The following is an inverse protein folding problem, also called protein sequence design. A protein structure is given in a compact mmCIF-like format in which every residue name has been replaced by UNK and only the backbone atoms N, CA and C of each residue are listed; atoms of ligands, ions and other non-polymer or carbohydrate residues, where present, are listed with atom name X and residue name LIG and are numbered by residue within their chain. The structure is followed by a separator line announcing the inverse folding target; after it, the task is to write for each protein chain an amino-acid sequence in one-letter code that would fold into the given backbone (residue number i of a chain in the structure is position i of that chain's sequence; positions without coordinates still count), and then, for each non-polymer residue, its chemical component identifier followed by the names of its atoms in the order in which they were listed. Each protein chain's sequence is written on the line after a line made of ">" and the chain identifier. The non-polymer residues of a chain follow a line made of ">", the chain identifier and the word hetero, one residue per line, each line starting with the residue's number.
data_IF_862852034955
#
_entry.id   IF_862852034955
#
_cell.length_a   1.000
_cell.length_b   1.000
_cell.length_c   1.000
_cell.angle_alpha   90.00
_cell.angle_beta   90.00
_cell.angle_gamma   90.00
#
_symmetry.space_group_name_H-M   'P 1'
#
loop_
_entity.id
_entity.type
_entity.pdbx_description
1 polymer ?
#
# COMPACT_ATOMS: atom_id res chain seq x y z
N UNK A 1 -10.30 38.00 21.46
CA UNK A 1 -12.00 37.92 21.47
C UNK A 1 -12.18 39.54 22.26
N UNK A 2 -13.44 40.02 21.63
CA UNK A 2 -14.72 39.70 20.14
C UNK A 2 -14.81 40.41 19.10
N UNK A 3 -15.57 40.63 18.52
CA UNK A 3 -16.08 39.58 17.61
C UNK A 3 -16.39 40.32 15.96
N UNK A 4 -17.00 39.41 14.95
CA UNK A 4 -17.36 40.20 13.54
C UNK A 4 -18.15 40.86 13.18
N UNK A 5 -17.92 40.95 11.92
CA UNK A 5 -18.78 41.62 10.98
C UNK A 5 -18.03 40.90 9.31
N UNK A 6 -18.91 40.33 8.53
CA UNK A 6 -19.30 39.83 7.62
C UNK A 6 -18.30 40.52 6.31
N UNK A 7 -18.09 39.70 5.11
CA UNK A 7 -19.15 39.52 4.18
C UNK A 7 -18.46 38.16 3.40
N UNK A 8 -19.37 37.50 2.34
CA UNK A 8 -19.02 36.16 1.51
C UNK A 8 -18.52 36.47 0.92
N UNK A 9 -17.39 35.59 0.23
CA UNK A 9 -16.81 34.56 -0.84
C UNK A 9 -17.32 33.70 -0.75
N UNK A 10 -18.20 32.75 -1.62
CA UNK A 10 -18.28 31.27 -1.78
C UNK A 10 -17.15 30.86 -2.81
N UNK A 11 -15.88 30.22 -2.41
CA UNK A 11 -15.15 29.28 -3.13
C UNK A 11 -16.21 27.67 -2.76
N UNK A 12 -16.28 27.12 -3.65
CA UNK A 12 -17.08 25.42 -3.97
C UNK A 12 -15.67 24.73 -3.38
N UNK A 13 -15.15 24.70 -2.47
CA UNK A 13 -14.48 23.84 -2.23
C UNK A 13 -15.56 22.65 -1.54
N UNK A 14 -15.75 21.68 -2.61
CA UNK A 14 -15.85 20.16 -2.76
C UNK A 14 -14.86 19.75 -2.04
N UNK A 15 -14.42 19.65 -0.93
CA UNK A 15 -13.71 18.67 -0.09
C UNK A 15 -14.41 17.22 -0.15
N UNK A 16 -13.63 16.41 -1.12
CA UNK A 16 -14.05 15.09 -1.27
C UNK A 16 -13.79 14.29 -0.07
N UNK A 17 -14.94 13.92 0.74
CA UNK A 17 -14.77 13.20 2.26
C UNK A 17 -13.99 11.89 1.66
N UNK A 18 -13.42 11.77 1.91
CA UNK A 18 -12.45 10.17 2.19
C UNK A 18 -12.55 9.45 3.33
N UNK A 19 -13.25 8.07 2.82
CA UNK A 19 -13.51 7.27 4.11
C UNK A 19 -12.56 6.21 4.36
N UNK A 20 -11.10 6.48 5.75
CA UNK A 20 -10.38 5.19 5.62
C UNK A 20 -10.42 4.05 5.91
N UNK A 21 -10.29 3.17 4.97
CA UNK A 21 -10.56 1.73 5.08
C UNK A 21 -9.76 1.32 5.79
N UNK A 22 -9.66 0.47 6.52
CA UNK A 22 -9.06 -0.30 8.06
C UNK A 22 -8.40 -2.05 7.32
N UNK A 23 -9.10 -2.36 7.10
CA UNK A 23 -8.67 -3.35 6.29
C UNK A 23 -9.46 -3.66 5.15
N UNK A 24 -8.63 -4.03 3.46
CA UNK A 24 -8.60 -4.49 2.29
C UNK A 24 -9.16 -5.83 2.08
N UNK A 25 -10.00 -6.76 1.68
CA UNK A 25 -9.98 -7.80 1.22
C UNK A 25 -9.77 -8.25 -0.31
N UNK A 26 -8.75 -9.06 -0.83
CA UNK A 26 -8.56 -9.38 -2.79
C UNK A 26 -8.30 -10.36 -2.39
N UNK A 27 -8.15 -11.10 -3.03
CA UNK A 27 -7.32 -12.27 -3.75
C UNK A 27 -7.16 -13.24 -2.66
N UNK A 28 -7.86 -13.49 -2.20
CA UNK A 28 -8.65 -14.36 -1.04
C UNK A 28 -7.64 -13.95 0.68
N UNK A 29 -7.37 -12.87 0.51
CA UNK A 29 -6.69 -12.33 1.83
C UNK A 29 -7.06 -11.22 2.16
N UNK A 30 -6.68 -11.08 3.62
CA UNK A 30 -6.69 -9.58 4.10
C UNK A 30 -5.38 -8.50 4.05
N UNK A 31 -5.38 -7.38 3.37
CA UNK A 31 -4.67 -6.67 3.13
C UNK A 31 -4.82 -5.31 4.52
N UNK A 32 -3.60 -5.01 5.07
CA UNK A 32 -3.69 -3.69 6.08
C UNK A 32 -2.47 -2.81 6.06
N UNK A 33 -3.09 -1.41 6.14
CA UNK A 33 -2.02 -0.46 6.21
C UNK A 33 -1.17 -1.17 7.19
N UNK A 34 0.25 -0.70 6.99
CA UNK A 34 1.17 -0.54 7.95
C UNK A 34 0.85 0.78 8.67
N UNK A 35 1.14 1.04 9.99
CA UNK A 35 1.51 2.18 10.68
C UNK A 35 2.53 2.21 10.85
N UNK A 36 2.96 3.71 10.25
CA UNK A 36 4.47 3.48 10.13
C UNK A 36 5.39 3.86 10.92
N UNK A 37 5.31 2.62 12.26
CA UNK A 37 6.67 2.59 13.67
C UNK A 37 6.54 0.91 13.92
N UNK A 38 6.96 0.27 13.02
CA UNK A 38 6.74 -1.30 13.27
C UNK A 38 8.23 -1.95 12.09
N UNK A 39 8.95 -3.00 12.79
CA UNK A 39 9.94 -3.61 12.03
C UNK A 39 9.88 -4.46 10.99
N UNK A 40 8.72 -5.07 12.10
CA UNK A 40 7.77 -6.23 11.10
C UNK A 40 5.95 -5.58 11.33
N UNK A 41 5.92 -5.01 10.08
CA UNK A 41 4.23 -4.41 10.01
C UNK A 41 3.25 -5.39 9.71
N UNK A 42 1.80 -5.50 10.50
CA UNK A 42 1.17 -6.33 10.80
C UNK A 42 0.58 -7.27 9.26
N UNK A 43 0.94 -8.16 9.09
CA UNK A 43 0.23 -8.86 7.83
C UNK A 43 0.45 -8.47 6.48
N UNK A 44 -0.89 -9.25 5.62
CA UNK A 44 -0.31 -9.01 4.28
C UNK A 44 -0.28 -7.30 4.23
N UNK A 45 0.85 -6.57 4.64
CA UNK A 45 1.03 -4.91 4.19
C UNK A 45 1.72 -5.33 3.03
N UNK A 46 2.87 -5.89 2.70
CA UNK A 46 3.59 -5.66 1.44
C UNK A 46 3.13 -6.30 0.29
N UNK A 47 2.92 -5.55 -0.60
CA UNK A 47 2.43 -5.76 -2.08
C UNK A 47 3.45 -5.59 -3.25
N UNK A 48 3.01 -6.53 -4.85
CA UNK A 48 3.35 -6.13 -5.96
C UNK A 48 1.80 -5.54 -6.62
N UNK A 49 2.56 -4.71 -7.42
CA UNK A 49 1.60 -3.78 -8.69
C UNK A 49 2.25 -3.33 -9.92
N UNK A 50 1.19 -3.48 -10.34
CA UNK A 50 1.17 -3.21 -11.76
C UNK A 50 1.64 -1.76 -12.10
N UNK A 51 2.59 -1.76 -12.70
CA UNK A 51 2.76 0.16 -13.35
C UNK A 51 3.16 0.04 -14.18
N UNK A 52 2.97 1.27 -15.44
CA UNK A 52 3.44 1.20 -16.69
C UNK A 52 4.04 0.02 -17.39
N UNK A 53 3.35 -1.30 -17.36
CA UNK A 53 3.59 -2.09 -17.88
C UNK A 53 4.98 -3.52 -16.88
N UNK A 54 5.73 -2.59 -16.12
CA UNK A 54 6.26 -3.04 -15.29
C UNK A 54 5.65 -3.58 -13.44
N UNK A 55 6.39 -4.25 -12.52
CA UNK A 55 6.19 -4.93 -11.28
C UNK A 55 7.01 -4.14 -10.72
N UNK A 56 6.06 -3.43 -9.88
CA UNK A 56 6.87 -2.26 -9.04
C UNK A 56 6.30 -2.95 -7.03
N UNK A 57 7.41 -2.83 -6.25
CA UNK A 57 7.01 -3.27 -5.04
C UNK A 57 6.93 -2.13 -3.92
N UNK A 58 5.61 -2.57 -3.31
CA UNK A 58 5.69 -1.61 -1.88
C UNK A 58 5.28 -2.13 -0.84
N UNK A 59 4.73 -0.62 0.11
CA UNK A 59 3.79 -1.29 1.24
C UNK A 59 2.37 -0.12 1.56
N UNK A 60 1.96 -0.74 1.72
CA UNK A 60 0.52 0.10 1.86
C UNK A 60 0.80 0.60 3.34
N UNK A 61 0.53 2.06 3.24
CA UNK A 61 0.60 3.36 4.28
C UNK A 61 -1.17 3.75 4.69
N UNK A 62 -1.87 3.66 3.34
CA UNK A 62 -3.24 3.68 3.45
C UNK A 62 -4.00 3.52 2.86
N UNK A 63 -5.12 2.68 3.04
CA UNK A 63 -6.52 2.63 2.09
C UNK A 63 -7.66 3.73 2.55
N UNK A 64 -7.85 3.80 1.48
CA UNK A 64 -9.38 4.94 1.72
C UNK A 64 -10.53 4.56 0.28
N UNK A 65 -11.70 5.20 0.76
CA UNK A 65 -12.38 5.09 -0.53
C UNK A 65 -13.21 6.76 -0.26
N UNK A 66 -13.57 7.22 -1.80
CA UNK A 66 -14.46 8.24 -1.67
C UNK A 66 -15.76 7.91 -1.62
N UNK A 67 -16.37 9.14 -0.34
CA UNK A 67 -18.16 9.02 -0.37
C UNK A 67 -19.17 8.93 -1.70
N UNK A 68 -18.20 8.95 -2.60
CA UNK A 68 -19.19 9.32 -3.96
C UNK A 68 -18.90 7.99 -4.58
N UNK A 69 -17.92 7.13 -4.64
CA UNK A 69 -18.03 6.05 -4.83
C UNK A 69 -17.99 4.49 -3.84
N UNK A 70 -17.99 3.47 -4.23
CA UNK A 70 -17.36 2.28 -3.22
C UNK A 70 -16.20 1.65 -3.64
N UNK A 71 -15.21 3.03 -4.41
CA UNK A 71 -13.58 1.95 -4.72
C UNK A 71 -12.90 2.49 -4.45
N UNK A 72 -12.18 1.39 -3.54
CA UNK A 72 -10.43 1.55 -2.85
C UNK A 72 -9.77 2.15 -3.59
N UNK A 73 -8.92 2.78 -3.06
CA UNK A 73 -7.69 3.28 -3.20
C UNK A 73 -6.88 3.07 -2.29
N UNK A 74 -5.39 3.52 -2.71
CA UNK A 74 -4.16 2.10 -1.93
C UNK A 74 -3.02 3.51 -2.12
N UNK A 75 -2.51 4.04 -0.94
CA UNK A 75 -1.45 5.18 -1.06
C UNK A 75 -0.06 3.65 -0.54
N UNK A 76 0.44 3.50 -1.07
CA UNK A 76 1.72 2.71 -1.14
C UNK A 76 3.18 3.62 -1.12
N UNK A 77 4.13 3.44 0.07
CA UNK A 77 5.25 3.91 0.35
C UNK A 77 5.87 2.53 -0.84
N UNK A 78 7.01 3.41 -2.09
CA UNK A 78 7.49 2.29 -3.32
C UNK A 78 8.57 1.82 -2.64
N UNK A 79 9.40 1.95 -1.64
CA UNK A 79 10.68 1.64 -1.42
C UNK A 79 11.31 0.64 -0.08
N UNK A 80 11.06 -0.60 -0.89
CA UNK A 80 11.68 -1.88 -0.25
C UNK A 80 12.35 -2.38 -0.76
N UNK A 81 13.48 -1.88 -2.02
CA UNK A 81 14.55 -3.08 -2.50
C UNK A 81 15.54 -2.32 -2.66
N UNK A 82 15.97 -0.78 -2.34
CA UNK A 82 17.11 -0.39 -2.46
C UNK A 82 17.70 0.50 -0.62
N UNK A 83 18.50 0.10 -0.32
CA UNK A 83 19.51 1.09 0.54
C UNK A 83 17.90 1.54 1.90
N UNK A 84 17.56 1.32 2.48
CA UNK A 84 16.54 1.37 3.39
C UNK A 84 16.26 2.85 3.66
N UNK A 85 15.80 3.81 2.41
CA UNK A 85 15.45 4.85 2.52
C UNK A 85 13.98 5.14 1.86
N UNK A 86 13.02 6.39 2.29
CA UNK A 86 12.03 6.28 1.73
C UNK A 86 11.56 7.35 0.80
N UNK A 87 11.06 6.90 -0.46
CA UNK A 87 11.64 7.99 -1.70
C UNK A 87 10.25 8.78 -1.78
N UNK A 88 9.04 7.86 -1.86
CA UNK A 88 7.74 8.50 -2.56
C UNK A 88 6.61 7.28 -2.29
N UNK A 89 5.58 8.15 -1.70
CA UNK A 89 4.13 7.02 -1.76
C UNK A 89 3.33 7.87 -2.99
N UNK A 90 2.65 6.73 -3.82
CA UNK A 90 1.85 6.66 -4.56
C UNK A 90 0.59 6.48 -4.41
N UNK A 91 -0.45 6.70 -4.79
CA UNK A 91 -1.61 6.40 -4.82
C UNK A 91 -2.23 5.47 -6.31
N UNK A 92 -2.69 4.36 -5.77
CA UNK A 92 -3.10 3.41 -6.99
C UNK A 92 -4.28 3.07 -6.61
N UNK A 93 -5.11 2.48 -7.52
CA UNK A 93 -6.76 1.36 -7.48
C UNK A 93 -5.97 0.55 -7.24
N UNK A 94 -7.28 -0.23 -6.22
CA UNK A 94 -6.89 -1.23 -5.62
C UNK A 94 -6.46 -2.81 -6.66
N UNK A 95 -7.10 -2.54 -8.01
CA UNK A 95 -6.99 -3.38 -9.14
C UNK A 95 -5.57 -3.59 -9.64
N UNK A 96 -4.70 -2.15 -9.34
CA UNK A 96 -3.61 -2.40 -10.02
C UNK A 96 -2.65 -3.72 -8.95
N UNK A 97 -2.88 -3.82 -8.11
CA UNK A 97 -2.87 -4.90 -6.84
C UNK A 97 -2.56 -6.47 -7.74
N UNK A 98 -1.53 -6.70 -7.87
CA UNK A 98 -1.46 -8.33 -8.13
C UNK A 98 -0.83 -9.22 -7.73
N UNK A 99 -0.35 -9.11 -6.34
CA UNK A 99 -0.02 -10.26 -4.97
C UNK A 99 0.55 -9.59 -3.90
N UNK A 100 0.49 -10.18 -3.10
CA UNK A 100 1.26 -10.10 -1.84
C UNK A 100 2.73 -10.45 -1.90
N UNK A 101 3.60 -9.55 -1.23
CA UNK A 101 5.24 -10.29 -1.38
C UNK A 101 5.65 -10.28 0.02
N UNK A 102 6.82 -11.40 0.12
CA UNK A 102 7.56 -11.60 1.60
C UNK A 102 9.11 -10.67 1.13
N UNK A 103 9.69 -10.09 2.11
CA UNK A 103 10.56 -9.04 2.14
C UNK A 103 12.11 -10.35 3.07
N UNK A 104 12.67 -10.16 2.58
CA UNK A 104 14.04 -10.99 3.11
C UNK A 104 15.19 -9.84 2.78
N UNK A 105 15.65 -10.01 4.22
CA UNK A 105 17.18 -9.19 4.27
C UNK A 105 18.13 -10.06 4.19
N UNK A 106 18.97 -10.40 3.12
CA UNK A 106 20.33 -10.84 2.48
C UNK A 106 21.09 -10.32 3.53
N UNK A 107 22.20 -11.14 4.66
CA UNK A 107 23.19 -10.70 5.02
C UNK A 107 24.19 -10.88 3.81
N UNK A 108 25.42 -10.02 3.72
CA UNK A 108 26.81 -10.33 3.41
C UNK A 108 27.42 -11.48 2.95
N UNK A 109 27.76 -11.81 1.71
CA UNK A 109 28.31 -12.89 1.39
C UNK A 109 27.48 -14.51 1.15
N UNK A 110 26.09 -14.28 1.66
CA UNK A 110 24.95 -15.37 1.12
C UNK A 110 24.97 -15.05 -0.05
N UNK A 111 24.36 -16.03 -1.08
CA UNK A 111 24.06 -16.10 -2.30
C UNK A 111 24.99 -15.77 -3.30
N UNK A 112 25.92 -15.25 -3.32
CA UNK A 112 27.31 -14.68 -4.34
C UNK A 112 26.65 -12.91 -3.42
N UNK A 113 26.02 -12.59 -2.49
CA UNK A 113 26.32 -11.15 -2.74
C UNK A 113 27.15 -9.94 -1.62
N UNK A 114 27.96 -9.47 -2.47
CA UNK A 114 28.99 -8.91 -1.50
C UNK A 114 28.62 -7.19 -1.08
N UNK A 115 27.37 -7.44 -1.04
CA UNK A 115 26.97 -6.44 0.42
C UNK A 115 25.78 -6.92 1.00
N UNK A 116 25.26 -6.02 2.09
CA UNK A 116 23.84 -6.74 2.64
C UNK A 116 22.67 -6.07 1.61
N UNK A 117 22.06 -6.67 1.13
CA UNK A 117 20.47 -6.59 0.32
C UNK A 117 19.33 -7.15 0.90
N UNK A 118 17.70 -6.25 0.11
CA UNK A 118 16.94 -6.90 0.73
C UNK A 118 16.23 -8.02 -0.67
N UNK A 119 15.86 -8.57 -0.52
CA UNK A 119 14.86 -9.66 -1.72
C UNK A 119 13.27 -9.35 -1.70
N UNK A 120 12.74 -9.40 -2.48
CA UNK A 120 11.45 -9.16 -2.71
C UNK A 120 10.65 -10.33 -3.31
N UNK A 121 10.26 -11.54 -2.72
CA UNK A 121 9.90 -12.87 -3.03
C UNK A 121 8.12 -12.52 -3.31
N UNK A 122 7.75 -12.58 -4.52
CA UNK A 122 5.93 -12.32 -4.70
C UNK A 122 6.20 -13.78 -4.44
N UNK A 123 4.46 -13.84 -3.66
CA UNK A 123 3.73 -15.46 -3.15
C UNK A 123 2.97 -15.11 -4.01
N UNK A 124 2.55 -14.42 -5.15
CA UNK A 124 1.73 -14.78 -6.10
C UNK A 124 0.55 -15.03 -5.40
N UNK A 125 -0.92 -15.13 -5.67
CA UNK A 125 -2.47 -15.45 -5.94
C UNK A 125 -2.66 -16.38 -5.41
N UNK A 126 -1.72 -17.35 -4.72
CA UNK A 126 -2.49 -19.02 -4.15
C UNK A 126 -4.01 -18.37 -3.80
N UNK A 127 -4.87 -18.62 -4.79
CA UNK A 127 -6.48 -19.08 -4.31
C UNK A 127 -6.34 -20.62 -3.94
N UNK A 128 -6.26 -20.88 -2.75
CA UNK A 128 -7.31 -22.34 -2.85
C UNK A 128 -8.69 -21.86 -2.90
N UNK A 129 -8.37 -22.92 -4.45
CA UNK A 129 -9.91 -23.33 -4.62
C UNK A 129 -10.24 -24.41 -3.39
N UNK A 130 -11.30 -24.17 -2.94
CA UNK A 130 -12.21 -25.54 -2.24
C UNK A 130 -12.77 -25.79 -3.38
N UNK A 131 -12.66 -26.88 -4.47
CA UNK A 131 -12.87 -27.77 -4.53
C UNK A 131 -13.39 -28.63 -4.02
N UNK A 132 -14.26 -28.74 -2.81
CA UNK A 132 -14.36 -29.98 -2.45
C UNK A 132 -15.74 -30.40 -2.50
N UNK A 133 -15.03 -32.05 -2.80
CA UNK A 133 -15.90 -32.85 -3.96
C UNK A 133 -17.61 -32.90 -3.07
#
# INVERSE_FOLDING_TARGET
>A
LPKFGLDREVEEDSEGVVTKVKTLKMYSRQYSAAKDVHVEPPGNSNIEFSRFGQRVFGRITLSFKSNSNETVWILINTQLLYANKLEKDEVVHQSMVVGHISILENVEDTFGISRKTVSAVSLGNVAWSLNDE
#
